data_IF_537698991115
#
_entry.id   IF_537698991115
#
_cell.length_a   1.000
_cell.length_b   1.000
_cell.length_c   1.000
_cell.angle_alpha   90.00
_cell.angle_beta   90.00
_cell.angle_gamma   90.00
#
_symmetry.space_group_name_H-M   'P 1'
#
loop_
_entity.id
_entity.type
_entity.pdbx_description
1 polymer ?
#
# COMPACT_ATOMS: atom_id res chain seq x y z
N UNK A 1 -7.29 8.55 -24.23
CA UNK A 1 -8.68 7.37 -24.20
C UNK A 1 -7.44 6.50 -23.19
N UNK A 2 -6.53 5.85 -23.95
CA UNK A 2 -5.59 4.41 -22.93
C UNK A 2 -5.06 4.62 -21.57
N UNK A 3 -4.77 6.09 -21.83
CA UNK A 3 -3.96 6.76 -20.24
C UNK A 3 -4.97 5.84 -19.10
N UNK A 4 -6.16 6.80 -19.62
CA UNK A 4 -7.00 6.94 -18.09
C UNK A 4 -7.70 5.00 -17.98
N UNK A 5 -7.53 4.19 -19.06
CA UNK A 5 -7.88 2.56 -18.82
C UNK A 5 -6.30 2.30 -17.75
N UNK A 6 -5.47 2.34 -18.57
CA UNK A 6 -4.50 1.78 -17.53
C UNK A 6 -4.59 2.58 -15.98
N UNK A 7 -4.69 3.80 -16.11
CA UNK A 7 -4.96 4.16 -14.06
C UNK A 7 -5.93 3.38 -13.82
N UNK A 8 -7.47 3.49 -14.27
CA UNK A 8 -8.39 2.63 -13.33
C UNK A 8 -7.98 1.12 -13.18
N UNK A 9 -7.42 0.36 -14.51
CA UNK A 9 -6.77 -1.32 -13.93
C UNK A 9 -5.82 -0.93 -12.91
N UNK A 10 -4.71 0.31 -12.57
CA UNK A 10 -3.86 0.22 -11.63
C UNK A 10 -4.40 0.58 -10.43
N UNK A 11 -5.70 1.44 -10.35
CA UNK A 11 -6.21 1.54 -8.92
C UNK A 11 -7.45 0.24 -8.66
N UNK A 12 -7.62 -0.20 -9.45
CA UNK A 12 -8.78 -1.92 -9.60
C UNK A 12 -7.54 -2.71 -9.08
N UNK A 13 -6.49 -3.21 -9.31
CA UNK A 13 -5.19 -3.90 -8.61
C UNK A 13 -4.75 -3.31 -7.34
N UNK A 14 -4.62 -2.25 -6.92
CA UNK A 14 -4.29 -1.80 -5.67
C UNK A 14 -5.73 -1.70 -4.81
N UNK A 15 -6.67 -1.52 -4.98
CA UNK A 15 -7.89 -2.03 -4.34
C UNK A 15 -7.92 -3.48 -4.41
N UNK A 16 -7.48 -4.27 -5.28
CA UNK A 16 -7.55 -5.90 -5.25
C UNK A 16 -7.06 -5.87 -4.28
N UNK A 17 -5.42 -5.75 -4.05
CA UNK A 17 -4.40 -6.09 -3.47
C UNK A 17 -4.47 -5.88 -1.74
N UNK A 18 -5.45 -4.70 -1.67
CA UNK A 18 -6.07 -3.97 -0.40
C UNK A 18 -6.88 -5.13 0.33
N UNK A 19 -7.85 -5.46 -0.28
CA UNK A 19 -8.89 -6.06 0.04
C UNK A 19 -8.44 -7.62 0.07
N UNK A 20 -7.36 -8.23 -0.78
CA UNK A 20 -7.00 -9.42 -0.30
C UNK A 20 -6.01 -9.55 0.81
N UNK A 21 -5.54 -8.66 1.02
CA UNK A 21 -4.55 -8.80 2.05
C UNK A 21 -5.02 -7.71 3.72
N UNK A 22 -6.02 -7.15 3.29
CA UNK A 22 -7.13 -6.54 4.52
C UNK A 22 -8.56 -7.87 4.67
N UNK A 23 -8.10 -9.06 4.58
CA UNK A 23 -9.80 -9.83 4.50
C UNK A 23 -9.79 -10.08 5.98
N UNK A 24 -10.64 -9.45 6.83
CA UNK A 24 -11.40 -9.98 7.70
C UNK A 24 -11.21 -10.08 8.87
N UNK A 25 -10.12 -9.21 9.60
CA UNK A 25 -9.12 -9.07 10.92
C UNK A 25 -8.72 -8.16 10.83
N UNK A 26 -8.88 -6.88 11.62
CA UNK A 26 -8.45 -5.60 11.74
C UNK A 26 -6.90 -5.71 12.73
N UNK A 27 -6.71 -6.91 12.94
CA UNK A 27 -5.51 -7.29 14.18
C UNK A 27 -4.50 -7.36 13.34
N UNK A 28 -4.67 -6.83 11.99
CA UNK A 28 -3.40 -7.09 11.07
C UNK A 28 -2.51 -5.83 10.30
N UNK A 29 -3.06 -4.41 11.46
CA UNK A 29 -2.47 -3.81 11.31
C UNK A 29 -1.11 -3.39 11.56
N UNK A 30 0.24 -3.93 10.75
CA UNK A 30 1.30 -3.57 10.93
C UNK A 30 2.07 -5.36 11.08
N UNK A 31 0.99 -6.53 10.21
CA UNK A 31 1.96 -7.45 9.99
C UNK A 31 1.65 -7.73 8.37
N UNK A 32 2.31 -7.14 7.80
CA UNK A 32 2.42 -7.28 5.96
C UNK A 32 3.63 -7.83 5.55
N UNK A 33 4.02 -8.50 5.44
CA UNK A 33 5.38 -9.21 5.04
C UNK A 33 5.94 -7.97 4.67
N UNK A 34 7.02 -7.72 5.42
CA UNK A 34 8.25 -6.30 5.42
C UNK A 34 7.68 -5.40 6.03
N UNK A 35 6.37 -5.27 7.40
CA UNK A 35 6.41 -4.59 8.23
C UNK A 35 7.34 -4.97 9.64
N UNK A 36 8.48 -4.80 9.74
CA UNK A 36 8.89 -5.23 10.76
C UNK A 36 8.36 -4.50 12.17
N UNK A 37 7.90 -5.40 13.32
CA UNK A 37 7.27 -5.30 14.40
C UNK A 37 8.35 -5.89 15.54
N UNK A 38 9.21 -4.94 16.27
CA UNK A 38 9.71 -5.78 17.44
C UNK A 38 9.65 -4.97 18.98
N UNK A 39 8.68 -6.31 19.39
CA UNK A 39 7.80 -6.59 19.81
C UNK A 39 8.75 -7.25 21.31
N UNK A 40 8.94 -5.82 22.39
CA UNK A 40 9.99 -6.39 23.82
C UNK A 40 8.64 -6.08 24.78
N UNK A 41 9.08 -6.77 25.88
CA UNK A 41 7.93 -6.56 27.15
C UNK A 41 8.00 -5.42 27.61
N UNK A 42 8.42 -4.35 27.57
CA UNK A 42 8.27 -3.12 27.70
C UNK A 42 8.11 -1.98 26.47
N UNK A 43 8.60 -2.60 24.90
CA UNK A 43 7.91 -1.19 24.16
C UNK A 43 7.65 -1.81 23.05
N UNK A 44 6.78 -1.88 22.41
CA UNK A 44 6.25 -2.60 20.93
C UNK A 44 7.08 -0.68 19.92
N UNK A 45 7.85 -1.07 19.00
CA UNK A 45 7.88 -0.09 17.72
C UNK A 45 7.80 -0.93 16.37
N UNK A 46 6.96 -0.20 15.62
CA UNK A 46 6.06 -0.37 14.78
C UNK A 46 6.86 -0.09 13.26
N UNK A 47 7.83 -0.67 12.57
CA UNK A 47 8.16 -0.19 11.42
C UNK A 47 7.08 0.03 10.03
N UNK A 48 6.26 0.56 9.10
CA UNK A 48 5.82 0.37 8.14
C UNK A 48 6.64 0.73 7.07
N UNK A 49 7.65 -0.18 6.81
CA UNK A 49 8.08 0.09 5.45
C UNK A 49 7.65 -0.25 4.11
N UNK A 50 7.07 -1.31 4.30
CA UNK A 50 5.92 -1.86 2.76
C UNK A 50 4.83 -1.06 2.65
N UNK A 51 4.02 -0.21 3.69
CA UNK A 51 3.19 0.27 3.56
C UNK A 51 3.68 1.65 3.00
N UNK A 52 4.39 2.46 3.53
CA UNK A 52 5.06 3.81 3.18
C UNK A 52 5.61 3.97 2.01
N UNK A 53 6.46 2.92 1.28
CA UNK A 53 7.08 2.59 -0.22
C UNK A 53 5.52 2.37 -0.83
N UNK A 54 4.77 1.62 -0.57
CA UNK A 54 3.56 1.51 -1.52
C UNK A 54 2.42 2.48 -1.49
N UNK A 55 2.51 3.59 -0.76
CA UNK A 55 1.90 4.95 -0.63
C UNK A 55 2.42 6.28 -1.58
N UNK A 56 4.05 6.01 -1.36
CA UNK A 56 5.18 6.44 -2.72
C UNK A 56 5.08 6.08 -3.68
N UNK A 57 5.03 5.18 -4.15
CA UNK A 57 4.74 4.56 -5.64
C UNK A 57 3.76 5.03 -6.08
N UNK A 58 2.80 4.60 -5.03
CA UNK A 58 1.24 4.46 -5.85
C UNK A 58 1.53 6.07 -6.18
N UNK A 59 1.53 6.73 -5.55
CA UNK A 59 1.02 8.56 -5.13
C UNK A 59 1.99 9.41 -6.43
N UNK A 60 3.61 8.61 -6.39
CA UNK A 60 4.42 9.11 -7.70
C UNK A 60 3.82 8.60 -8.61
N UNK A 61 3.32 7.60 -9.25
CA UNK A 61 2.72 6.90 -10.35
C UNK A 61 1.44 7.46 -10.78
N UNK A 62 0.47 8.03 -9.66
CA UNK A 62 -0.71 8.87 -9.90
C UNK A 62 0.15 10.58 -10.64
N UNK A 63 0.55 10.98 -10.11
CA UNK A 63 1.59 12.34 -10.19
C UNK A 63 2.54 12.27 -11.66
N UNK A 64 2.96 10.89 -11.65
CA UNK A 64 3.65 10.96 -13.06
C UNK A 64 2.51 10.98 -14.35
N UNK A 65 1.45 10.31 -14.07
CA UNK A 65 0.54 10.49 -15.37
C UNK A 65 -0.02 11.46 -15.22
N UNK A 66 -0.42 12.41 -14.41
CA UNK A 66 -1.17 13.36 -14.13
C UNK A 66 -0.28 14.63 -15.13
N UNK A 67 1.02 14.63 -14.60
CA UNK A 67 1.62 15.04 -15.26
C UNK A 67 2.07 15.26 -16.84
N UNK A 68 1.87 13.84 -17.10
CA UNK A 68 2.22 13.36 -18.82
C UNK A 68 0.88 13.30 -19.72
N UNK A 69 -0.24 13.70 -19.00
CA UNK A 69 -1.48 14.64 -19.88
C UNK A 69 -1.18 16.10 -20.07
#
# INVERSE_FOLDING_TARGET
>A
MGKVLILVGFLLVIIGALLHFTTFNFHWFGRLPGDIRIENQNYSVFIPLTSMLLISVVGSFILWIIRRF
#
